data_IF_542537284155
#
_entry.id   IF_542537284155
#
_cell.length_a   1.000
_cell.length_b   1.000
_cell.length_c   1.000
_cell.angle_alpha   90.00
_cell.angle_beta   90.00
_cell.angle_gamma   90.00
#
_symmetry.space_group_name_H-M   'P 1'
#
loop_
_entity.id
_entity.type
_entity.pdbx_description
1 polymer ?
#
# COMPACT_ATOMS: atom_id res chain seq x y z
N UNK A 1 10.24 34.12 3.33
CA UNK A 1 9.63 33.13 2.86
C UNK A 1 8.04 33.67 2.52
N UNK A 2 7.71 33.10 1.85
CA UNK A 2 6.37 32.90 0.98
C UNK A 2 5.13 33.08 2.22
N UNK A 3 4.36 33.47 2.04
CA UNK A 3 2.69 33.34 3.00
C UNK A 3 2.27 32.06 2.83
N UNK A 4 1.68 31.26 3.63
CA UNK A 4 1.13 30.13 3.32
C UNK A 4 0.03 30.26 2.57
N UNK A 5 -0.85 31.19 2.53
CA UNK A 5 -1.68 31.91 2.02
C UNK A 5 -1.70 32.11 0.39
N UNK A 6 -0.27 32.04 -0.02
CA UNK A 6 -0.14 32.30 -1.37
C UNK A 6 0.40 31.17 -1.91
N UNK A 7 0.23 29.70 -1.45
CA UNK A 7 1.08 28.72 -1.72
C UNK A 7 -0.30 28.29 -3.03
N UNK A 8 0.97 27.82 -4.24
CA UNK A 8 0.24 27.02 -5.50
C UNK A 8 0.92 25.82 -5.19
N UNK A 9 -0.02 24.52 -5.60
CA UNK A 9 0.95 23.09 -4.91
C UNK A 9 0.57 22.71 -6.29
N UNK A 10 1.67 21.77 -6.53
CA UNK A 10 2.07 20.35 -7.66
C UNK A 10 1.99 19.31 -6.82
N UNK A 11 1.53 18.57 -6.86
CA UNK A 11 1.15 17.26 -6.50
C UNK A 11 1.77 15.88 -7.32
N UNK A 12 3.06 15.45 -7.41
CA UNK A 12 3.90 14.45 -8.06
C UNK A 12 3.31 12.91 -8.40
N UNK A 13 2.55 12.26 -9.28
CA UNK A 13 2.01 11.11 -8.66
C UNK A 13 0.72 11.20 -8.58
N UNK A 14 -0.50 10.98 -9.14
CA UNK A 14 -2.03 11.15 -8.79
C UNK A 14 -2.27 9.36 -8.90
N UNK A 15 -1.78 8.68 -8.36
CA UNK A 15 -2.30 7.69 -7.72
C UNK A 15 -3.01 7.57 -6.52
N UNK A 16 -2.96 5.76 -5.90
CA UNK A 16 -3.37 6.18 -4.34
C UNK A 16 -3.33 7.26 -3.20
N UNK A 17 -2.47 7.27 -3.51
CA UNK A 17 -1.94 8.87 -2.69
C UNK A 17 -2.09 9.92 -2.58
N UNK A 18 -1.58 10.19 -4.11
CA UNK A 18 -1.88 11.91 -4.81
C UNK A 18 -2.99 12.33 -4.69
N UNK A 19 -4.25 11.33 -5.56
CA UNK A 19 -4.86 12.10 -5.52
C UNK A 19 -5.94 12.73 -4.61
N UNK A 20 -6.39 11.87 -3.51
CA UNK A 20 -6.88 11.75 -2.48
C UNK A 20 -6.49 13.62 -2.03
N UNK A 21 -4.76 13.51 -1.96
CA UNK A 21 -4.09 14.64 -1.01
C UNK A 21 -4.18 16.00 -1.66
N UNK A 22 -4.23 15.79 -3.54
CA UNK A 22 -4.43 16.59 -3.65
C UNK A 22 -5.65 17.05 -4.06
N UNK A 23 -6.59 16.58 -4.13
CA UNK A 23 -8.12 17.20 -3.91
C UNK A 23 -8.29 17.50 -2.49
N UNK A 24 -7.92 16.85 -1.33
CA UNK A 24 -7.99 17.92 -0.29
C UNK A 24 -7.15 19.01 -0.07
N UNK A 25 -6.02 19.08 -0.57
CA UNK A 25 -5.63 20.81 -0.81
C UNK A 25 -6.07 21.62 -1.75
N UNK A 26 -6.95 20.97 -2.63
CA UNK A 26 -7.80 21.71 -3.92
C UNK A 26 -8.89 22.15 -3.24
N UNK A 27 -9.39 22.04 -1.97
CA UNK A 27 -10.35 22.88 -1.34
C UNK A 27 -10.04 23.85 -0.71
N UNK A 28 -8.88 24.45 -0.43
CA UNK A 28 -7.83 25.54 -0.10
C UNK A 28 -7.07 26.35 -0.74
N UNK A 29 -6.41 25.78 -1.78
CA UNK A 29 -5.53 26.12 -2.62
C UNK A 29 -5.59 25.95 -4.07
N UNK A 30 -4.90 26.66 -5.26
CA UNK A 30 -4.95 26.12 -6.45
C UNK A 30 -3.53 25.01 -6.17
N UNK A 31 -3.89 23.94 -6.64
CA UNK A 31 -3.62 22.21 -7.14
C UNK A 31 -3.53 22.39 -8.64
N UNK A 32 -2.33 21.71 -9.49
CA UNK A 32 -2.09 21.16 -10.22
C UNK A 32 -1.33 19.68 -10.18
N UNK A 33 -1.92 18.96 -10.64
CA UNK A 33 -1.70 17.51 -10.45
C UNK A 33 -0.99 17.06 -11.58
N UNK A 34 0.18 16.52 -11.48
CA UNK A 34 1.14 16.13 -12.45
C UNK A 34 1.46 14.28 -12.45
N UNK A 35 1.39 14.10 -13.38
CA UNK A 35 1.09 12.43 -13.85
C UNK A 35 2.03 12.25 -15.08
N UNK A 36 2.88 11.06 -15.13
CA UNK A 36 3.40 11.07 -16.76
C UNK A 36 2.85 10.28 -17.33
N UNK A 37 1.35 9.34 -16.61
CA UNK A 37 0.49 8.65 -17.62
C UNK A 37 -0.73 9.48 -18.15
N UNK A 38 -0.39 9.69 -19.65
CA UNK A 38 -1.56 10.09 -19.83
C UNK A 38 -2.74 10.00 -19.74
N UNK A 39 -3.29 8.55 -19.71
CA UNK A 39 -4.72 7.92 -19.58
C UNK A 39 -4.66 8.44 -18.30
N UNK A 40 -4.44 8.09 -17.30
CA UNK A 40 -4.69 8.87 -16.04
C UNK A 40 -4.85 9.91 -15.99
N UNK A 41 -4.25 10.88 -16.31
CA UNK A 41 -4.58 12.04 -16.34
C UNK A 41 -6.05 12.59 -17.28
N UNK A 42 -5.71 11.63 -18.44
CA UNK A 42 -6.98 12.00 -19.13
C UNK A 42 -8.45 11.28 -18.52
N UNK A 43 -8.51 9.94 -17.92
CA UNK A 43 -9.34 9.71 -17.10
C UNK A 43 -10.08 10.50 -15.96
N UNK A 44 -8.82 11.39 -14.84
CA UNK A 44 -8.99 11.74 -13.75
C UNK A 44 -9.74 13.54 -14.41
N UNK A 45 -9.06 13.85 -15.77
CA UNK A 45 -9.69 15.28 -16.08
C UNK A 45 -11.18 14.83 -16.70
N UNK A 46 -11.47 14.15 -17.06
CA UNK A 46 -13.09 13.17 -17.02
C UNK A 46 -13.95 13.17 -15.87
N UNK A 47 -13.21 13.54 -14.58
CA UNK A 47 -14.32 12.87 -13.51
C UNK A 47 -14.48 11.60 -12.91
N UNK A 48 -13.39 10.80 -13.65
CA UNK A 48 -13.69 9.59 -13.12
C UNK A 48 -12.17 8.73 -12.44
N UNK A 49 -12.33 8.77 -11.10
CA UNK A 49 -11.22 7.35 -10.71
C UNK A 49 -11.09 6.25 -10.53
N UNK A 50 -10.43 5.73 -11.64
CA UNK A 50 -10.44 3.93 -11.51
C UNK A 50 -9.82 3.32 -10.17
N UNK A 51 -9.09 4.59 -9.47
CA UNK A 51 -8.72 3.74 -8.44
C UNK A 51 -9.72 3.69 -7.27
N UNK A 52 -10.81 4.10 -7.19
CA UNK A 52 -11.97 4.14 -6.13
C UNK A 52 -11.55 4.74 -4.76
N UNK A 53 -10.39 5.78 -4.81
CA UNK A 53 -10.00 6.41 -3.60
C UNK A 53 -11.14 7.81 -3.49
N UNK A 54 -11.28 8.58 -4.32
CA UNK A 54 -12.23 9.60 -5.01
C UNK A 54 -13.21 9.36 -5.26
N UNK A 55 -14.41 9.53 -4.71
CA UNK A 55 -15.71 9.38 -5.69
C UNK A 55 -15.97 10.49 -6.42
N UNK A 56 -16.36 9.93 -7.59
CA UNK A 56 -16.24 10.77 -8.71
C UNK A 56 -17.15 12.04 -8.77
N UNK A 57 -18.05 12.35 -7.71
CA UNK A 57 -18.73 13.52 -7.42
C UNK A 57 -17.68 14.22 -6.93
N UNK A 58 -17.23 13.85 -5.92
CA UNK A 58 -16.27 14.59 -5.04
C UNK A 58 -15.05 14.87 -6.27
N UNK A 59 -14.56 14.21 -6.71
CA UNK A 59 -13.30 14.20 -8.07
C UNK A 59 -13.97 16.10 -8.46
N UNK A 60 -15.25 15.40 -9.31
CA UNK A 60 -15.80 16.68 -10.33
C UNK A 60 -15.55 17.70 -9.57
N UNK A 61 -16.59 17.70 -8.37
CA UNK A 61 -16.26 18.94 -7.54
C UNK A 61 -15.32 19.84 -7.19
N UNK A 62 -14.39 19.27 -7.63
CA UNK A 62 -13.02 20.03 -7.35
C UNK A 62 -12.33 20.11 -8.51
N UNK A 63 -12.69 19.73 -9.64
CA UNK A 63 -11.80 20.00 -10.93
C UNK A 63 -12.06 21.46 -11.56
N UNK A 64 -10.97 22.17 -11.94
CA UNK A 64 -11.24 23.15 -13.15
C UNK A 64 -10.57 22.82 -14.03
N UNK A 65 -11.08 23.67 -15.17
CA UNK A 65 -10.76 23.06 -16.30
C UNK A 65 -9.58 24.13 -17.37
N UNK A 66 -8.80 25.19 -16.38
CA UNK A 66 -7.66 25.70 -16.52
C UNK A 66 -6.80 26.46 -15.69
N UNK A 67 -6.02 26.12 -15.64
CA UNK A 67 -5.09 27.16 -15.12
C UNK A 67 -4.29 28.56 -15.58
N UNK A 68 -4.62 28.61 -16.74
CA UNK A 68 -4.24 29.90 -17.26
C UNK A 68 -5.42 30.86 -17.41
N UNK A 69 -4.85 31.87 -16.96
CA UNK A 69 -6.09 33.09 -17.27
C UNK A 69 -6.55 33.39 -18.12
N UNK A 70 -8.20 33.67 -18.31
CA UNK A 70 -9.14 33.74 -19.54
C UNK A 70 -9.63 35.21 -18.83
N UNK A 71 -9.23 36.14 -19.58
CA UNK A 71 -9.87 37.54 -19.28
C UNK A 71 -11.51 37.35 -19.40
N UNK A 72 -11.91 36.54 -20.21
CA UNK A 72 -13.35 36.42 -20.65
C UNK A 72 -14.07 35.62 -19.12
N UNK A 73 -13.32 34.93 -18.56
CA UNK A 73 -13.81 33.99 -17.74
C UNK A 73 -13.02 33.86 -16.16
N UNK A 74 -13.68 34.70 -15.30
CA UNK A 74 -13.04 34.64 -13.44
C UNK A 74 -13.30 33.89 -13.15
N UNK A 75 -13.60 32.58 -13.37
CA UNK A 75 -13.61 31.14 -12.80
C UNK A 75 -12.53 30.17 -13.36
N UNK A 76 -10.95 31.47 -14.21
CA UNK A 76 -9.74 30.67 -14.75
C UNK A 76 -8.67 31.07 -14.08
N UNK A 77 -9.47 32.06 -12.51
CA UNK A 77 -7.93 32.40 -12.11
C UNK A 77 -7.00 31.60 -11.53
N UNK A 78 -5.76 31.63 -11.70
CA UNK A 78 -4.72 30.80 -11.70
C UNK A 78 -4.43 30.68 -9.97
N UNK A 79 -5.29 31.30 -9.26
CA UNK A 79 -5.21 31.38 -8.05
C UNK A 79 -6.71 31.07 -7.01
N UNK A 80 -7.12 30.93 -7.96
CA UNK A 80 -8.88 30.12 -7.18
C UNK A 80 -7.99 28.85 -7.00
N UNK A 81 -8.85 28.21 -5.29
CA UNK A 81 -8.86 26.91 -5.10
C UNK A 81 -9.20 25.83 -6.36
N UNK A 82 -9.00 24.61 -6.33
CA UNK A 82 -9.35 23.89 -6.91
C UNK A 82 -8.17 23.09 -7.82
N UNK A 83 -8.42 21.77 -8.61
CA UNK A 83 -7.47 21.04 -9.25
C UNK A 83 -7.26 20.72 -10.57
N UNK A 84 -6.32 20.79 -11.01
CA UNK A 84 -5.90 20.75 -12.91
C UNK A 84 -5.32 19.49 -12.48
N UNK A 85 -5.18 18.43 -13.70
CA UNK A 85 -4.06 17.48 -13.54
C UNK A 85 -3.76 17.62 -15.19
N UNK A 86 -2.97 17.67 -15.13
CA UNK A 86 -1.78 17.72 -15.98
C UNK A 86 -0.67 16.62 -16.06
N UNK A 87 0.14 16.00 -17.66
CA UNK A 87 1.29 15.83 -18.35
C UNK A 87 2.38 16.81 -18.33
N UNK A 88 1.92 18.15 -18.43
CA UNK A 88 3.18 19.32 -18.95
C UNK A 88 3.53 19.76 -17.51
N UNK A 89 5.00 19.68 -18.30
CA UNK A 89 5.99 20.13 -16.94
C UNK A 89 5.84 21.83 -16.87
N UNK A 90 5.32 22.33 -17.84
CA UNK A 90 5.39 23.83 -17.82
C UNK A 90 4.04 24.50 -16.74
N UNK A 91 3.04 23.33 -16.44
CA UNK A 91 1.96 23.92 -15.58
C UNK A 91 2.32 23.74 -14.39
N UNK A 92 3.28 22.95 -13.68
CA UNK A 92 3.60 23.02 -12.52
C UNK A 92 5.20 24.00 -12.43
N UNK A 93 5.38 24.66 -13.46
CA UNK A 93 7.09 25.75 -13.05
C UNK A 93 6.32 26.94 -12.12
N UNK A 94 5.21 27.74 -12.18
CA UNK A 94 4.67 28.48 -11.28
C UNK A 94 4.17 27.93 -9.89
N UNK A 95 4.15 26.75 -9.75
CA UNK A 95 3.97 26.28 -8.18
C UNK A 95 4.77 27.03 -7.37
N UNK A 96 4.87 26.63 -5.91
CA UNK A 96 6.47 27.38 -4.96
C UNK A 96 6.10 25.81 -3.80
N UNK A 97 5.63 25.01 -3.74
CA UNK A 97 5.33 24.09 -3.37
C UNK A 97 5.41 22.57 -3.63
N UNK A 98 6.11 21.72 -4.04
CA UNK A 98 5.99 20.23 -4.88
C UNK A 98 5.87 19.23 -3.65
N UNK A 99 5.14 18.45 -4.03
CA UNK A 99 4.31 17.25 -2.81
C UNK A 99 4.67 15.85 -3.85
N UNK A 100 5.50 15.24 -3.23
CA UNK A 100 5.68 14.12 -4.57
C UNK A 100 5.24 12.74 -3.63
N UNK A 101 4.54 12.11 -4.37
CA UNK A 101 3.65 10.88 -4.11
C UNK A 101 3.91 9.64 -5.05
N UNK A 102 5.05 9.04 -5.35
CA UNK A 102 5.36 8.51 -6.47
C UNK A 102 5.64 7.40 -5.61
N UNK A 103 5.58 6.07 -6.49
CA UNK A 103 5.61 4.42 -5.50
C UNK A 103 7.10 4.52 -5.16
N UNK A 104 6.97 3.60 -4.22
CA UNK A 104 8.48 3.30 -3.84
C UNK A 104 8.72 1.41 -3.70
N UNK A 105 8.74 0.96 -4.99
CA UNK A 105 8.58 -0.43 -4.71
C UNK A 105 9.92 -1.14 -4.55
N UNK A 106 10.23 -2.19 -4.20
CA UNK A 106 11.17 -3.67 -3.95
C UNK A 106 11.57 -3.99 -5.22
N UNK A 107 12.87 -4.24 -5.21
CA UNK A 107 13.59 -5.03 -6.74
C UNK A 107 13.00 -6.28 -6.33
N UNK A 108 13.09 -7.43 -7.21
CA UNK A 108 13.34 -8.86 -7.24
C UNK A 108 13.73 -9.25 -6.00
N UNK A 109 14.89 -8.69 -5.69
CA UNK A 109 15.74 -9.15 -4.39
C UNK A 109 15.39 -8.84 -3.04
N UNK A 110 14.51 -7.78 -2.75
CA UNK A 110 13.80 -7.19 -1.80
C UNK A 110 14.58 -5.71 -1.52
N UNK A 111 15.20 -4.91 -2.52
CA UNK A 111 15.85 -3.96 -2.14
C UNK A 111 15.04 -2.93 -2.74
N UNK A 112 14.65 -1.71 -1.93
CA UNK A 112 14.53 -0.55 -1.88
C UNK A 112 14.74 -0.15 -3.90
N UNK A 113 13.95 0.43 -4.57
CA UNK A 113 13.50 0.87 -6.13
C UNK A 113 13.76 2.55 -5.86
N UNK A 114 14.14 3.25 -5.37
CA UNK A 114 14.29 4.61 -5.88
C UNK A 114 13.89 5.27 -6.79
N UNK A 115 14.11 4.75 -8.46
CA UNK A 115 14.21 4.59 -9.11
C UNK A 115 13.06 6.00 -9.78
N UNK A 116 11.68 5.73 -9.18
CA UNK A 116 10.51 6.63 -9.08
C UNK A 116 10.61 7.96 -8.52
N UNK A 117 11.43 7.73 -7.41
CA UNK A 117 11.46 8.82 -6.29
C UNK A 117 12.77 9.55 -7.06
N UNK A 118 13.65 9.29 -7.45
CA UNK A 118 14.60 9.83 -8.57
C UNK A 118 14.22 11.04 -9.12
N UNK A 119 13.32 10.04 -10.21
CA UNK A 119 12.78 10.36 -11.32
C UNK A 119 11.83 12.11 -11.02
N UNK A 120 11.21 11.60 -10.13
CA UNK A 120 10.73 12.79 -9.47
C UNK A 120 10.92 13.98 -8.88
N UNK A 121 11.90 13.89 -8.23
CA UNK A 121 13.13 14.83 -8.18
C UNK A 121 13.91 15.33 -9.03
N UNK A 122 14.38 14.85 -10.28
CA UNK A 122 14.48 14.95 -11.89
C UNK A 122 13.49 15.89 -12.00
N UNK A 123 12.42 15.73 -12.16
CA UNK A 123 11.40 16.26 -12.60
C UNK A 123 10.68 17.55 -11.68
N UNK A 124 10.88 17.77 -10.63
CA UNK A 124 11.22 19.13 -9.86
C UNK A 124 12.08 19.98 -9.85
N UNK A 125 13.36 19.08 -10.01
CA UNK A 125 14.46 20.04 -10.32
C UNK A 125 15.04 21.05 -11.52
N UNK A 126 13.82 20.43 -12.55
CA UNK A 126 13.49 21.39 -13.96
C UNK A 126 13.15 22.74 -13.59
N UNK A 127 11.88 22.26 -12.65
CA UNK A 127 11.06 23.62 -12.49
C UNK A 127 11.18 24.47 -11.16
N UNK A 128 11.76 23.81 -10.35
CA UNK A 128 12.00 24.29 -8.70
C UNK A 128 12.91 26.21 -8.71
N UNK A 129 12.47 26.99 -7.93
CA UNK A 129 12.83 28.10 -7.96
C UNK A 129 13.22 28.67 -6.37
N UNK A 130 14.05 29.76 -6.90
CA UNK A 130 14.38 29.98 -4.74
C UNK A 130 13.35 30.61 -3.94
N UNK A 131 13.40 29.97 -3.32
CA UNK A 131 12.43 29.96 -1.88
C UNK A 131 11.33 28.88 -1.84
N UNK A 132 11.29 27.74 -2.66
CA UNK A 132 10.27 26.84 -2.97
C UNK A 132 10.52 25.83 -1.63
N UNK A 133 9.51 25.01 -1.45
CA UNK A 133 9.76 23.69 -0.63
C UNK A 133 9.28 22.59 -1.52
N UNK A 134 10.08 21.69 -1.53
CA UNK A 134 10.11 20.19 -2.04
C UNK A 134 9.24 19.05 -0.84
N UNK A 135 8.45 18.35 -0.55
CA UNK A 135 7.52 17.80 0.22
C UNK A 135 7.58 16.51 -0.33
N UNK A 136 8.51 15.71 0.51
CA UNK A 136 7.98 14.16 -0.30
C UNK A 136 7.03 13.09 0.91
N UNK A 137 6.30 12.45 0.28
CA UNK A 137 5.22 11.95 0.74
C UNK A 137 5.80 10.07 1.17
N UNK A 138 6.38 9.94 -0.31
CA UNK A 138 6.36 8.19 -0.30
C UNK A 138 7.51 7.89 0.63
N UNK A 139 6.93 6.94 0.91
CA UNK A 139 7.56 5.41 2.06
C UNK A 139 9.14 5.54 1.62
N UNK A 140 10.03 5.75 2.46
CA UNK A 140 11.13 5.60 2.27
C UNK A 140 11.87 5.19 3.91
N UNK A 141 13.52 4.81 3.68
CA UNK A 141 14.64 4.62 5.30
C UNK A 141 14.88 5.90 5.53
N UNK A 142 14.97 5.73 6.45
CA UNK A 142 15.72 7.56 7.40
C UNK A 142 16.56 7.74 6.53
N UNK A 143 17.16 8.84 6.05
CA UNK A 143 17.84 9.66 5.54
C UNK A 143 17.73 9.89 3.98
N UNK A 144 16.47 8.99 3.20
CA UNK A 144 16.51 8.68 1.87
C UNK A 144 15.79 9.88 1.36
N UNK A 145 15.11 11.23 1.82
CA UNK A 145 14.81 12.57 1.15
C UNK A 145 16.51 12.93 0.90
N UNK A 146 17.22 13.38 2.58
CA UNK A 146 18.03 14.43 2.35
C UNK A 146 19.43 14.23 1.39
N UNK A 147 19.53 12.60 1.68
CA UNK A 147 21.03 11.84 1.02
C UNK A 147 20.58 11.19 -0.52
N UNK A 148 19.37 10.84 -0.91
CA UNK A 148 19.40 10.63 -2.12
C UNK A 148 18.58 11.58 -3.47
N UNK A 149 17.28 12.24 -2.80
CA UNK A 149 16.41 13.08 -3.15
C UNK A 149 16.99 14.42 -3.47
N UNK A 150 17.31 14.94 -2.54
CA UNK A 150 17.74 16.54 -2.65
C UNK A 150 19.14 16.26 -3.82
N UNK A 151 19.98 15.22 -3.69
CA UNK A 151 21.11 15.57 -4.48
C UNK A 151 20.65 15.71 -5.91
N UNK A 152 20.20 15.07 -6.29
CA UNK A 152 19.28 14.81 -7.39
C UNK A 152 19.00 16.27 -7.88
N UNK A 153 18.07 16.99 -7.01
CA UNK A 153 17.34 18.39 -7.54
C UNK A 153 18.16 19.40 -7.18
N UNK A 154 19.18 19.54 -6.22
CA UNK A 154 20.76 20.49 -6.62
C UNK A 154 21.22 20.09 -7.89
N UNK A 155 21.64 18.76 -8.66
CA UNK A 155 22.31 18.58 -9.19
C UNK A 155 21.58 19.27 -11.11
N UNK A 156 20.22 19.26 -10.54
CA UNK A 156 19.40 19.48 -11.81
C UNK A 156 18.95 20.37 -11.88
N UNK A 157 18.99 21.34 -10.47
CA UNK A 157 18.40 22.99 -10.78
C UNK A 157 19.54 23.86 -10.49
N UNK A 158 20.61 23.22 -10.25
CA UNK A 158 22.02 24.01 -9.42
C UNK A 158 21.46 25.26 -8.50
N UNK A 159 20.33 25.27 -7.93
CA UNK A 159 20.33 25.66 -6.63
C UNK A 159 20.54 24.83 -5.54
N UNK A 160 20.93 25.69 -4.19
CA UNK A 160 22.09 25.00 -3.46
C UNK A 160 20.58 24.72 -2.01
N UNK A 161 20.79 23.39 -1.83
CA UNK A 161 19.84 23.23 0.01
C UNK A 161 19.70 23.96 0.74
N UNK A 162 18.72 24.13 1.87
CA UNK A 162 18.91 25.00 2.81
C UNK A 162 18.99 26.40 2.75
N UNK A 163 19.26 27.12 1.11
CA UNK A 163 19.72 28.27 0.51
C UNK A 163 19.03 28.76 0.04
N UNK A 164 18.86 28.47 -1.31
CA UNK A 164 17.75 28.64 -2.45
C UNK A 164 16.42 28.00 -2.64
N UNK A 165 16.38 26.71 -1.98
CA UNK A 165 15.15 25.68 -1.99
C UNK A 165 15.06 24.99 -0.54
N UNK A 166 14.27 24.49 -0.43
CA UNK A 166 13.85 23.82 1.09
C UNK A 166 13.14 22.24 1.01
N UNK A 167 13.12 21.97 1.77
CA UNK A 167 12.19 20.54 1.94
C UNK A 167 11.94 19.99 3.34
N UNK A 168 10.67 18.94 2.75
CA UNK A 168 10.13 18.51 3.86
C UNK A 168 9.35 17.13 3.75
N UNK A 169 9.26 16.80 4.46
CA UNK A 169 8.73 15.19 4.70
C UNK A 169 7.57 14.96 5.55
N UNK A 170 6.29 14.56 4.95
CA UNK A 170 5.34 13.80 5.23
C UNK A 170 4.56 13.07 4.78
N UNK A 171 4.75 11.63 5.34
CA UNK A 171 4.29 10.12 4.95
C UNK A 171 2.82 10.05 5.39
N UNK A 172 2.23 9.57 4.03
CA UNK A 172 1.25 9.06 3.95
C UNK A 172 1.04 7.83 4.69
N UNK A 173 -0.21 7.34 5.24
CA UNK A 173 -0.63 6.82 6.75
C UNK A 173 -1.73 6.63 6.34
N UNK A 174 -2.56 6.31 4.95
CA UNK A 174 -4.16 5.86 4.03
C UNK A 174 -3.84 4.66 4.50
N UNK A 175 -4.93 4.02 4.47
CA UNK A 175 -5.03 2.25 4.22
C UNK A 175 -5.66 1.87 2.84
N UNK A 176 -5.15 2.16 2.04
CA UNK A 176 -6.29 1.24 0.36
C UNK A 176 -7.31 0.83 0.65
N UNK A 177 -8.30 1.32 0.82
CA UNK A 177 -9.60 1.10 0.35
C UNK A 177 -10.55 1.40 2.09
N UNK A 178 -9.88 2.11 3.04
CA UNK A 178 -10.46 2.07 4.17
C UNK A 178 -11.45 3.22 3.74
N UNK A 179 -12.54 3.70 4.29
CA UNK A 179 -13.40 5.06 3.77
C UNK A 179 -14.29 5.92 5.12
N UNK A 180 -13.24 4.57 6.03
CA UNK A 180 -13.18 5.30 7.73
C UNK A 180 -12.85 6.57 7.99
N UNK A 181 -11.00 6.19 7.39
CA UNK A 181 -9.78 6.66 8.07
C UNK A 181 -9.21 7.12 6.87
N UNK A 182 -9.85 8.55 6.26
CA UNK A 182 -9.57 9.19 4.83
C UNK A 182 -8.20 10.55 5.38
N UNK A 183 -7.44 10.69 4.35
CA UNK A 183 -6.49 11.53 4.28
C UNK A 183 -6.83 12.56 5.65
N UNK A 184 -8.02 13.19 5.56
CA UNK A 184 -8.23 14.04 6.64
C UNK A 184 -8.17 13.75 7.83
N UNK A 185 -8.59 12.54 8.40
CA UNK A 185 -9.04 12.05 9.53
C UNK A 185 -8.07 11.05 10.17
N UNK A 186 -7.15 11.33 9.23
CA UNK A 186 -5.65 10.59 10.14
C UNK A 186 -4.51 11.82 10.40
N UNK A 187 -4.25 11.36 11.87
CA UNK A 187 -2.93 12.41 12.11
C UNK A 187 -1.62 12.51 11.24
N UNK A 188 -1.15 13.52 10.91
CA UNK A 188 -0.23 13.92 9.63
C UNK A 188 0.98 14.08 10.67
N UNK A 189 2.03 13.18 10.25
CA UNK A 189 3.08 13.34 10.61
C UNK A 189 4.13 14.76 9.47
N UNK A 190 4.87 15.99 10.06
CA UNK A 190 5.22 16.72 9.68
C UNK A 190 6.56 17.01 9.83
N UNK A 191 7.45 17.41 8.78
CA UNK A 191 8.79 17.75 9.17
C UNK A 191 9.13 18.99 8.17
N UNK A 192 10.53 19.37 8.10
CA UNK A 192 10.76 20.56 7.54
C UNK A 192 12.86 20.20 7.48
N UNK A 193 13.62 20.52 6.63
CA UNK A 193 14.55 20.57 6.58
C UNK A 193 15.46 21.56 7.22
N UNK A 194 14.58 22.44 8.09
CA UNK A 194 14.87 23.72 9.33
C UNK A 194 13.65 23.60 9.76
N UNK A 195 13.59 24.11 11.49
CA UNK A 195 12.91 23.75 12.15
C UNK A 195 11.84 25.04 11.57
N UNK A 196 12.39 26.18 11.12
CA UNK A 196 11.19 27.24 10.12
C UNK A 196 10.39 26.66 9.14
N UNK A 197 11.14 25.98 8.33
CA UNK A 197 10.58 24.71 7.41
C UNK A 197 9.36 24.14 7.94
N UNK A 198 9.88 23.53 8.55
CA UNK A 198 9.04 22.39 9.42
C UNK A 198 8.12 23.21 10.31
N UNK A 199 7.49 24.37 10.73
CA UNK A 199 6.36 25.05 11.15
C UNK A 199 5.39 25.45 9.85
N UNK A 200 6.56 25.47 8.47
CA UNK A 200 5.73 25.93 7.73
C UNK A 200 4.63 24.97 6.96
N UNK A 201 5.58 23.88 6.80
CA UNK A 201 5.18 22.01 6.32
C UNK A 201 3.74 21.71 7.29
N UNK A 202 3.77 21.88 8.54
CA UNK A 202 3.23 21.59 9.27
C UNK A 202 1.82 22.41 9.52
N UNK A 203 1.73 24.14 9.52
CA UNK A 203 0.80 24.85 9.16
C UNK A 203 -0.16 24.58 7.40
N UNK A 204 0.77 24.16 6.84
CA UNK A 204 0.23 24.13 5.43
C UNK A 204 -0.40 22.40 5.45
N UNK A 205 0.10 21.72 6.08
CA UNK A 205 -0.66 19.94 6.23
C UNK A 205 -2.24 20.67 7.29
N UNK A 206 -1.80 21.17 8.36
CA UNK A 206 -2.89 21.24 9.79
C UNK A 206 -4.10 22.27 8.90
N UNK A 207 -3.51 22.95 8.02
CA UNK A 207 -4.86 24.02 7.07
C UNK A 207 -5.92 22.85 6.69
N UNK A 208 -5.90 21.61 6.53
CA UNK A 208 -7.07 20.59 5.41
C UNK A 208 -6.72 19.60 6.16
N UNK A 209 -5.45 19.04 7.51
CA UNK A 209 -6.17 17.74 7.89
C UNK A 209 -6.55 18.10 9.32
N UNK A 210 -8.06 17.47 9.41
CA UNK A 210 -9.10 17.79 10.54
C UNK A 210 -8.56 17.15 11.83
N UNK A 211 -7.95 15.75 11.59
CA UNK A 211 -6.95 15.08 12.91
C UNK A 211 -6.13 15.14 13.91
N UNK A 212 -5.61 17.24 13.16
CA UNK A 212 -4.19 17.74 13.58
C UNK A 212 -3.03 16.83 12.74
N UNK A 213 -1.86 17.75 12.93
CA UNK A 213 -0.50 17.54 12.56
C UNK A 213 -0.07 16.81 14.04
N UNK A 214 1.63 16.34 13.54
CA UNK A 214 2.66 15.98 14.72
C UNK A 214 3.60 16.53 13.90
N UNK A 215 4.30 17.50 14.59
CA UNK A 215 5.74 18.08 13.77
C UNK A 215 7.09 17.48 14.29
N UNK A 216 7.45 16.32 13.80
CA UNK A 216 8.87 15.52 14.10
C UNK A 216 9.85 16.40 14.23
N UNK A 217 10.51 16.65 14.74
CA UNK A 217 12.02 17.98 14.93
C UNK A 217 12.64 17.41 13.72
N UNK A 218 12.67 16.66 13.05
CA UNK A 218 13.64 16.48 11.54
C UNK A 218 13.10 15.47 10.71
N UNK A 219 13.60 15.47 9.07
CA UNK A 219 12.87 14.79 8.49
C UNK A 219 13.41 13.22 8.88
N UNK A 220 14.41 12.92 9.32
CA UNK A 220 14.89 11.80 9.30
C UNK A 220 14.02 11.09 10.36
N UNK A 221 13.48 11.57 11.33
CA UNK A 221 12.48 11.12 12.55
C UNK A 221 11.13 10.98 11.33
N UNK A 222 11.09 11.71 10.96
CA UNK A 222 9.18 11.80 10.21
C UNK A 222 9.79 9.97 9.34
N UNK A 223 10.80 10.18 8.88
CA UNK A 223 10.80 9.17 7.58
C UNK A 223 10.87 7.94 8.68
N UNK A 224 11.51 7.47 9.68
CA UNK A 224 12.00 6.50 10.86
C UNK A 224 10.35 5.90 11.41
N UNK A 225 9.51 7.32 11.78
CA UNK A 225 8.11 6.93 12.19
C UNK A 225 7.16 6.78 11.54
N UNK A 226 7.73 6.40 10.53
CA UNK A 226 6.25 5.86 8.86
C UNK A 226 7.11 4.27 8.99
N UNK A 227 8.42 4.00 8.47
CA UNK A 227 8.47 3.15 8.50
C UNK A 227 8.59 1.80 9.71
N UNK A 228 8.76 2.15 10.82
CA UNK A 228 8.21 1.31 11.95
C UNK A 228 7.45 1.08 12.55
N UNK A 229 6.10 1.70 11.94
CA UNK A 229 4.53 1.71 12.05
C UNK A 229 4.28 0.06 11.65
N UNK A 230 5.09 0.28 9.92
CA UNK A 230 4.28 -1.08 9.53
C UNK A 230 5.48 -2.35 9.46
N UNK A 231 7.17 -2.32 10.24
CA UNK A 231 7.68 -3.22 10.50
C UNK A 231 7.05 -3.65 11.92
N UNK A 232 6.64 -3.09 12.68
CA UNK A 232 5.75 -3.20 14.06
C UNK A 232 4.77 -4.07 14.14
N UNK A 233 3.71 -3.93 12.94
CA UNK A 233 2.90 -4.60 12.55
C UNK A 233 3.08 -6.01 11.93
N UNK A 234 4.58 -5.91 10.71
CA UNK A 234 4.44 -6.82 10.09
C UNK A 234 5.52 -8.11 11.44
N UNK A 235 6.35 -7.46 12.59
CA UNK A 235 6.65 -8.65 13.04
C UNK A 235 5.73 -8.77 14.56
N UNK A 236 4.62 -8.23 14.49
CA UNK A 236 3.59 -8.80 15.58
C UNK A 236 2.61 -9.85 14.71
N UNK A 237 2.84 -9.75 13.40
CA UNK A 237 1.75 -10.92 12.48
C UNK A 237 3.06 -12.44 12.20
N UNK A 238 3.80 -11.69 12.58
CA UNK A 238 5.23 -12.91 12.25
C UNK A 238 5.37 -13.91 13.62
N UNK A 239 4.88 -12.94 14.59
CA UNK A 239 4.95 -13.78 15.95
C UNK A 239 3.79 -14.82 16.05
N UNK A 240 2.51 -13.97 15.38
CA UNK A 240 1.84 -14.67 15.85
C UNK A 240 1.69 -16.11 14.55
N UNK A 241 2.32 -16.04 13.64
CA UNK A 241 2.51 -16.86 12.39
C UNK A 241 3.19 -18.12 13.01
N UNK A 242 4.28 -17.26 14.14
CA UNK A 242 5.15 -18.59 14.52
C UNK A 242 4.45 -19.65 15.93
N UNK A 243 3.44 -18.62 16.13
CA UNK A 243 2.51 -19.44 17.17
C UNK A 243 1.69 -20.71 16.42
N UNK A 244 1.28 -20.24 15.50
CA UNK A 244 0.06 -20.90 14.83
C UNK A 244 0.96 -22.33 14.13
N UNK A 245 2.03 -21.52 13.93
CA UNK A 245 2.81 -23.59 13.66
C UNK A 245 3.31 -23.96 14.38
N UNK A 246 3.75 -23.43 15.59
CA UNK A 246 3.51 -24.07 17.12
C UNK A 246 2.27 -24.82 17.63
N UNK A 247 1.34 -24.35 17.67
CA UNK A 247 -0.02 -24.75 18.21
C UNK A 247 -0.39 -26.09 17.29
N UNK A 248 -0.17 -25.76 15.83
CA UNK A 248 -0.24 -26.68 14.81
C UNK A 248 0.35 -28.51 15.35
N UNK A 249 1.57 -28.13 15.69
CA UNK A 249 2.11 -29.31 15.92
C UNK A 249 2.16 -30.11 17.45
N UNK A 250 1.44 -29.02 18.21
CA UNK A 250 0.84 -29.43 19.72
C UNK A 250 -1.02 -29.94 19.56
N UNK A 251 -1.39 -29.58 18.54
CA UNK A 251 -2.73 -30.03 18.11
C UNK A 251 -3.94 -29.16 19.17
N UNK A 252 -3.19 -27.62 19.25
CA UNK A 252 -4.30 -26.78 19.91
C UNK A 252 -4.82 -25.74 18.96
N UNK A 253 -5.85 -25.40 19.16
CA UNK A 253 -6.53 -24.87 18.10
C UNK A 253 -5.54 -22.51 18.72
N UNK A 254 -5.37 -23.04 17.52
CA UNK A 254 -5.10 -20.94 17.42
C UNK A 254 -5.88 -19.92 18.04
N UNK A 255 -6.57 -20.14 17.31
CA UNK A 255 -7.36 -19.21 17.41
C UNK A 255 -8.21 -18.78 19.33
N UNK A 256 -8.83 -20.10 19.44
CA UNK A 256 -8.65 -20.36 20.59
C UNK A 256 -8.08 -19.96 21.94
N UNK A 257 -6.65 -20.24 21.25
CA UNK A 257 -5.38 -19.13 22.26
C UNK A 257 -5.37 -18.01 22.36
N UNK A 258 -5.82 -17.29 20.99
CA UNK A 258 -5.66 -15.95 20.70
C UNK A 258 -7.25 -15.41 21.68
N UNK A 259 -8.12 -15.87 21.66
CA UNK A 259 -8.86 -15.02 21.79
C UNK A 259 -9.41 -15.33 23.18
N UNK A 260 -8.72 -16.50 24.00
CA UNK A 260 -8.24 -16.29 25.77
C UNK A 260 -7.23 -15.59 25.91
N UNK A 261 -5.97 -15.18 25.50
CA UNK A 261 -5.24 -14.35 25.35
C UNK A 261 -5.60 -13.11 25.31
N UNK A 262 -6.83 -12.57 24.21
CA UNK A 262 -7.44 -11.65 23.86
C UNK A 262 -8.18 -10.89 25.18
N UNK A 263 -8.62 -11.84 26.25
CA UNK A 263 -9.65 -11.21 27.24
C UNK A 263 -8.10 -10.01 28.14
N UNK A 264 -7.06 -10.25 28.07
CA UNK A 264 -5.95 -9.67 28.62
C UNK A 264 -6.30 -8.19 27.79
N UNK A 265 -6.42 -6.99 28.72
CA UNK A 265 -6.34 -5.50 28.35
C UNK A 265 -5.44 -5.08 27.21
N UNK A 266 -4.13 -5.54 27.26
CA UNK A 266 -2.89 -5.10 27.00
C UNK A 266 -2.24 -5.94 25.77
N UNK A 267 -3.51 -7.25 25.87
CA UNK A 267 -2.76 -7.92 24.66
C UNK A 267 -3.37 -7.33 22.80
N UNK A 268 -2.27 -7.65 22.52
CA UNK A 268 -2.52 -6.64 20.92
C UNK A 268 -3.02 -7.91 20.01
N UNK A 269 -4.26 -7.69 19.29
CA UNK A 269 -5.23 -8.36 18.79
C UNK A 269 -4.77 -9.15 17.44
N UNK A 270 -3.39 -9.09 17.01
CA UNK A 270 -3.08 -9.80 15.61
C UNK A 270 -2.97 -10.90 15.83
N UNK A 271 -3.72 -11.70 14.21
CA UNK A 271 -4.05 -12.77 14.02
C UNK A 271 -3.00 -13.60 13.27
N UNK A 272 -2.65 -14.54 12.65
CA UNK A 272 -1.98 -15.20 11.58
C UNK A 272 -2.53 -15.31 10.22
N UNK A 273 -1.56 -15.09 9.05
CA UNK A 273 -2.23 -14.89 8.01
C UNK A 273 -0.73 -14.48 6.85
N UNK A 274 -1.21 -14.44 5.80
CA UNK A 274 -0.38 -14.20 4.81
C UNK A 274 0.09 -12.07 4.46
N UNK A 275 0.88 -12.15 4.99
CA UNK A 275 1.72 -10.28 4.53
C UNK A 275 2.00 -9.88 3.49
N UNK A 276 1.44 -9.35 2.62
CA UNK A 276 1.36 -9.30 1.27
C UNK A 276 1.24 -7.08 0.95
N UNK A 277 1.01 -7.10 0.02
CA UNK A 277 1.06 -5.69 -0.15
C UNK A 277 1.97 -4.85 -0.42
N UNK A 278 1.28 -3.60 -0.05
CA UNK A 278 2.78 -2.37 -0.63
C UNK A 278 3.71 -2.02 0.14
N UNK A 279 2.99 -2.22 1.30
CA UNK A 279 3.70 -1.43 2.57
C UNK A 279 4.02 -2.47 3.58
N UNK A 280 3.04 -3.23 4.62
CA UNK A 280 3.35 -4.26 5.11
C UNK A 280 4.85 -5.20 4.83
N UNK A 281 4.69 -5.50 3.79
CA UNK A 281 5.58 -6.78 3.45
C UNK A 281 6.65 -5.78 2.54
N UNK A 282 6.49 -4.70 2.42
CA UNK A 282 7.96 -3.74 1.60
C UNK A 282 8.82 -3.08 2.78
N UNK A 283 8.30 -2.06 3.31
CA UNK A 283 8.95 -0.92 4.21
C UNK A 283 10.11 -1.44 5.33
N UNK A 284 9.84 -3.19 5.80
CA UNK A 284 10.76 -3.89 6.87
C UNK A 284 12.02 -3.66 5.90
N UNK A 285 11.78 -3.91 4.39
CA UNK A 285 13.15 -3.92 3.80
C UNK A 285 13.74 -3.36 3.80
N UNK A 286 13.03 -1.71 3.48
CA UNK A 286 13.66 -0.56 3.69
C UNK A 286 14.70 -0.36 4.66
N UNK A 287 13.86 -0.32 6.37
CA UNK A 287 14.67 -0.29 7.09
C UNK A 287 15.72 -1.32 7.42
N UNK A 288 15.59 -2.78 7.10
CA UNK A 288 16.69 -3.30 7.15
C UNK A 288 17.95 -3.24 6.08
N UNK A 289 17.57 -2.68 5.10
CA UNK A 289 18.85 -1.99 3.95
C UNK A 289 19.76 -1.04 4.93
N UNK A 290 18.68 -0.16 5.13
CA UNK A 290 19.40 1.13 5.97
C UNK A 290 20.22 0.74 6.86
N UNK A 291 19.85 -0.25 7.90
CA UNK A 291 20.57 -1.10 9.12
C UNK A 291 21.96 -1.50 8.71
N UNK A 292 21.99 -1.94 7.70
CA UNK A 292 23.37 -3.38 7.55
C UNK A 292 24.16 -2.34 6.26
N UNK A 293 23.78 -1.08 5.66
CA UNK A 293 24.69 -0.20 5.40
C UNK A 293 24.88 0.52 6.14
N UNK A 294 24.41 0.66 7.53
CA UNK A 294 24.84 1.53 8.91
C UNK A 294 26.10 0.50 9.93
N UNK A 295 26.04 -0.74 9.14
CA UNK A 295 27.21 -1.50 9.81
C UNK A 295 25.93 -2.25 10.99
N UNK A 296 24.55 -2.61 11.09
CA UNK A 296 23.58 -3.40 11.97
C UNK A 296 23.55 -4.15 11.09
N UNK A 297 23.07 -5.37 11.50
CA UNK A 297 22.46 -6.44 10.99
C UNK A 297 20.66 -6.65 11.81
N UNK A 298 19.98 -6.30 11.24
CA UNK A 298 18.72 -6.20 12.21
C UNK A 298 17.73 -7.65 12.16
N UNK A 299 18.24 -8.18 13.07
CA UNK A 299 17.69 -9.77 13.02
C UNK A 299 16.34 -10.48 13.43
N UNK A 300 15.77 -9.41 14.54
CA UNK A 300 14.55 -9.52 14.37
C UNK A 300 13.44 -9.14 13.18
N UNK A 301 13.98 -8.23 12.54
CA UNK A 301 12.78 -7.62 11.52
C UNK A 301 13.24 -8.53 10.53
N UNK A 302 14.03 -8.75 10.43
CA UNK A 302 14.80 -10.06 9.05
C UNK A 302 13.95 -11.02 9.29
N UNK A 303 14.30 -11.74 10.90
CA UNK A 303 13.70 -12.75 11.38
C UNK A 303 12.00 -12.60 10.93
N UNK A 304 11.52 -11.89 11.25
CA UNK A 304 9.63 -11.59 10.69
C UNK A 304 9.65 -12.04 9.27
N UNK A 305 9.99 -10.84 8.70
CA UNK A 305 10.26 -10.94 7.04
C UNK A 305 10.33 -12.67 7.11
N UNK A 306 11.23 -13.37 7.02
CA UNK A 306 11.43 -14.69 6.69
C UNK A 306 9.94 -15.66 7.39
N UNK A 307 9.72 -15.57 8.33
CA UNK A 307 8.31 -16.02 9.10
C UNK A 307 7.33 -16.35 8.11
N UNK A 308 7.20 -14.36 8.00
CA UNK A 308 5.95 -13.87 7.30
C UNK A 308 5.90 -14.22 5.55
N UNK A 309 7.07 -14.55 4.81
CA UNK A 309 7.42 -14.59 3.61
C UNK A 309 7.15 -16.08 3.61
N UNK A 310 7.34 -17.37 4.31
CA UNK A 310 7.39 -18.47 4.09
C UNK A 310 6.14 -19.21 4.53
N UNK A 311 5.41 -18.32 4.94
CA UNK A 311 4.00 -18.81 5.36
C UNK A 311 2.87 -19.31 4.71
N UNK A 312 2.95 -18.59 2.83
CA UNK A 312 2.18 -19.17 1.77
C UNK A 312 2.53 -20.60 1.65
N UNK A 313 4.18 -21.04 1.36
CA UNK A 313 4.83 -22.58 1.56
C UNK A 313 4.15 -23.28 2.62
N UNK A 314 4.12 -22.78 3.70
CA UNK A 314 3.57 -23.49 4.97
C UNK A 314 2.12 -24.15 4.90
N UNK A 315 1.32 -23.00 4.45
CA UNK A 315 -0.23 -23.05 4.15
C UNK A 315 0.00 -24.43 3.36
N UNK A 316 0.55 -23.90 2.35
CA UNK A 316 0.52 -25.44 1.08
C UNK A 316 0.88 -26.18 1.11
N UNK A 317 2.19 -26.81 2.16
CA UNK A 317 2.46 -27.79 2.58
C UNK A 317 1.10 -28.55 4.06
N UNK A 318 0.77 -27.81 4.79
CA UNK A 318 -0.19 -28.29 5.80
C UNK A 318 -1.69 -28.64 4.49
N UNK A 319 -2.04 -28.75 3.71
CA UNK A 319 -3.13 -28.37 3.02
C UNK A 319 -2.65 -30.20 2.41
N UNK A 320 -1.49 -30.20 2.20
CA UNK A 320 -0.81 -31.43 1.32
C UNK A 320 -0.91 -32.71 2.20
N UNK A 321 -0.65 -32.25 3.50
CA UNK A 321 -0.51 -33.46 4.54
C UNK A 321 -1.67 -33.92 5.09
N UNK A 322 -2.97 -32.92 5.06
CA UNK A 322 -4.48 -32.99 5.18
C UNK A 322 -4.98 -34.13 4.04
N UNK A 323 -4.14 -33.92 3.03
CA UNK A 323 -4.75 -34.63 1.74
C UNK A 323 -4.39 -36.18 1.65
N UNK A 324 -3.02 -36.37 2.10
CA UNK A 324 -2.46 -37.27 2.36
C UNK A 324 -2.80 -38.10 3.53
N UNK A 325 -3.50 -37.36 5.25
CA UNK A 325 -4.34 -38.38 5.94
C UNK A 325 -5.44 -38.46 5.47
N UNK A 326 -6.42 -38.08 4.58
CA UNK A 326 -7.39 -38.92 4.08
C UNK A 326 -7.69 -39.33 3.09
N UNK A 327 -5.99 -39.77 2.47
CA UNK A 327 -6.05 -40.94 1.21
C UNK A 327 -6.26 -40.04 0.39
N UNK A 328 -6.42 -38.76 -0.41
CA UNK A 328 -6.40 -38.31 -1.34
C UNK A 328 -5.49 -37.57 -2.22
N UNK A 329 -4.93 -38.09 -3.43
CA UNK A 329 -4.13 -38.08 -4.07
C UNK A 329 -3.92 -36.92 -4.51
N UNK A 330 -2.58 -36.51 -4.53
CA UNK A 330 -1.58 -35.02 -4.17
C UNK A 330 -1.84 -34.87 -5.98
N UNK A 331 -1.07 -35.49 -6.64
CA UNK A 331 -0.43 -35.60 -7.71
C UNK A 331 -1.16 -35.43 -9.10
N UNK A 332 -2.47 -34.62 -9.52
CA UNK A 332 -2.81 -34.83 -10.63
C UNK A 332 -4.47 -34.52 -9.87
N UNK A 333 -4.62 -34.15 -8.68
CA UNK A 333 -5.86 -33.29 -8.27
C UNK A 333 -5.75 -32.08 -8.05
N UNK A 334 -6.53 -31.57 -8.42
CA UNK A 334 -7.51 -30.09 -8.62
C UNK A 334 -7.57 -29.53 -7.14
N UNK A 335 -6.68 -28.37 -7.07
CA UNK A 335 -7.44 -27.30 -6.08
C UNK A 335 -8.04 -26.32 -6.19
N UNK A 336 -8.85 -25.59 -5.13
CA UNK A 336 -9.83 -24.38 -5.60
C UNK A 336 -9.15 -23.39 -4.61
N UNK A 337 -8.63 -21.97 -4.98
CA UNK A 337 -8.12 -21.23 -4.33
C UNK A 337 -9.36 -20.44 -4.42
N UNK A 338 -9.52 -19.97 -3.51
CA UNK A 338 -10.31 -18.53 -3.05
C UNK A 338 -9.22 -17.64 -2.74
N UNK A 339 -9.18 -16.36 -3.40
CA UNK A 339 -9.18 -15.42 -3.18
C UNK A 339 -7.39 -15.37 -3.66
N UNK A 340 -7.26 -14.11 -4.44
CA UNK A 340 -5.84 -13.92 -5.29
C UNK A 340 -5.28 -12.10 -5.12
N UNK A 341 -6.26 -11.54 -4.42
CA UNK A 341 -5.98 -10.10 -3.76
C UNK A 341 -4.91 -10.18 -2.88
N UNK A 342 -4.23 -9.12 -2.65
CA UNK A 342 -4.05 -8.81 -1.01
C UNK A 342 -4.41 -8.82 0.75
N UNK A 343 -5.33 -8.17 -0.02
CA UNK A 343 -6.21 -8.12 1.57
C UNK A 343 -7.78 -8.14 0.98
N UNK A 344 -8.90 -8.74 1.42
CA UNK A 344 -9.85 -8.68 1.65
C UNK A 344 -10.69 -7.74 1.31
N UNK A 345 -11.66 -7.80 0.00
CA UNK A 345 -12.87 -6.76 -0.12
C UNK A 345 -12.13 -5.42 -1.04
N UNK A 346 -11.17 -5.85 -1.88
CA UNK A 346 -10.23 -4.74 -2.23
C UNK A 346 -9.87 -5.49 -3.40
N UNK A 347 -9.42 -4.88 -5.18
CA UNK A 347 -9.21 -5.08 -6.28
C UNK A 347 -7.84 -5.41 -6.18
N UNK A 348 -7.14 -4.78 -5.57
CA UNK A 348 -5.52 -4.73 -5.44
C UNK A 348 -4.79 -6.13 -5.57
N UNK A 349 -3.72 -6.90 -6.16
CA UNK A 349 -3.92 -7.65 -6.21
C UNK A 349 -1.84 -7.71 -6.11
N UNK A 350 -1.43 -6.37 -6.26
CA UNK A 350 -0.08 -6.10 -6.26
C UNK A 350 0.81 -7.07 -4.70
N UNK A 351 1.73 -7.48 -5.29
CA UNK A 351 2.30 -8.45 -4.08
C UNK A 351 1.52 -9.21 -3.29
N UNK A 352 0.59 -9.63 -3.82
CA UNK A 352 -0.45 -10.79 -2.86
C UNK A 352 0.73 -11.87 -2.40
N UNK A 353 0.36 -12.53 -1.37
CA UNK A 353 1.31 -13.49 -0.62
C UNK A 353 0.15 -14.88 -1.06
N UNK A 354 -0.77 -14.59 -1.76
CA UNK A 354 -1.50 -16.03 -2.07
C UNK A 354 -1.27 -16.62 -3.02
N UNK A 355 -0.17 -15.76 -3.63
CA UNK A 355 0.14 -16.54 -5.10
C UNK A 355 1.24 -17.29 -4.62
N UNK A 356 2.08 -17.18 -3.58
CA UNK A 356 3.12 -18.58 -2.64
C UNK A 356 2.51 -19.79 -2.71
N UNK A 357 0.87 -19.65 -2.32
CA UNK A 357 0.72 -21.24 -2.07
C UNK A 357 -0.06 -21.35 -3.24
N UNK A 358 -0.54 -20.90 -4.78
CA UNK A 358 -0.41 -21.22 -5.77
C UNK A 358 0.61 -21.89 -6.72
N UNK A 359 1.70 -21.35 -6.43
CA UNK A 359 2.76 -22.36 -6.86
C UNK A 359 3.25 -23.05 -6.17
N UNK A 360 2.88 -23.26 -4.92
CA UNK A 360 3.57 -24.33 -3.98
C UNK A 360 2.72 -25.44 -4.54
N UNK A 361 1.38 -25.60 -4.60
CA UNK A 361 0.45 -26.69 -4.76
C UNK A 361 1.02 -26.81 -5.96
N UNK A 362 1.28 -26.37 -7.10
CA UNK A 362 1.77 -26.39 -8.81
C UNK A 362 3.38 -27.26 -8.22
N UNK A 363 4.14 -26.82 -7.64
CA UNK A 363 5.15 -27.80 -7.28
C UNK A 363 4.87 -28.89 -6.72
N UNK A 364 3.79 -29.19 -6.13
CA UNK A 364 3.76 -30.87 -5.98
C UNK A 364 2.55 -31.37 -7.02
N UNK A 365 2.83 -30.89 -7.83
CA UNK A 365 1.70 -31.17 -8.74
C UNK A 365 0.10 -31.52 -9.13
N UNK A 366 -0.37 -30.16 -8.09
CA UNK A 366 -1.98 -30.18 -8.50
C UNK A 366 -1.95 -29.64 -9.37
N UNK A 367 -3.75 -29.22 -10.12
CA UNK A 367 -3.71 -28.36 -10.79
C UNK A 367 -4.61 -27.41 -9.90
N UNK A 368 -4.45 -26.23 -10.53
CA UNK A 368 -5.14 -25.28 -9.37
C UNK A 368 -6.07 -23.97 -10.27
N UNK A 369 -6.85 -24.18 -9.58
CA UNK A 369 -8.32 -23.16 -9.92
C UNK A 369 -8.54 -22.14 -8.75
N UNK A 370 -8.15 -20.73 -9.54
CA UNK A 370 -8.23 -19.62 -8.76
C UNK A 370 -9.17 -18.49 -9.39
N UNK A 371 -10.40 -18.48 -8.20
CA UNK A 371 -11.81 -17.56 -8.31
C UNK A 371 -11.38 -16.81 -6.88
N UNK A 372 -11.57 -15.29 -7.91
CA UNK A 372 -11.52 -13.97 -6.84
C UNK A 372 -12.83 -13.03 -7.61
N UNK A 373 -13.68 -12.68 -6.52
CA UNK A 373 -14.73 -12.13 -6.93
C UNK A 373 -14.09 -10.50 -7.30
N UNK A 374 -13.27 -9.78 -6.70
CA UNK A 374 -12.40 -8.55 -6.69
C UNK A 374 -11.30 -8.42 -8.14
N UNK A 375 -10.68 -9.62 -7.90
CA UNK A 375 -9.65 -9.76 -8.83
C UNK A 375 -10.30 -9.47 -10.45
N UNK A 376 -9.61 -8.66 -11.35
CA UNK A 376 -9.63 -8.33 -12.59
C UNK A 376 -8.66 -9.85 -13.49
N UNK A 377 -9.80 -10.49 -14.00
CA UNK A 377 -8.67 -11.84 -14.82
C UNK A 377 -7.75 -11.04 -15.63
N UNK A 378 -7.96 -9.91 -16.33
CA UNK A 378 -6.94 -9.54 -17.10
C UNK A 378 -5.22 -9.26 -16.60
N UNK A 379 -5.75 -8.48 -15.34
CA UNK A 379 -4.79 -7.89 -14.41
C UNK A 379 -4.10 -9.20 -13.64
N UNK A 380 -4.55 -10.43 -13.02
CA UNK A 380 -4.02 -11.33 -12.64
C UNK A 380 -2.97 -12.09 -14.02
N UNK A 381 -4.14 -12.38 -14.77
CA UNK A 381 -3.11 -12.56 -16.15
C UNK A 381 -1.82 -11.68 -16.64
N UNK A 382 -2.32 -10.49 -16.76
CA UNK A 382 -0.87 -9.85 -17.48
C UNK A 382 0.36 -9.90 -16.23
N UNK A 383 -0.11 -9.67 -14.80
CA UNK A 383 0.87 -9.74 -13.91
C UNK A 383 1.30 -10.80 -13.37
N UNK A 384 0.51 -11.79 -13.43
CA UNK A 384 1.19 -13.77 -12.78
C UNK A 384 0.94 -14.34 -13.78
N UNK A 385 0.24 -14.24 -14.84
CA UNK A 385 0.38 -15.17 -16.08
C UNK A 385 -0.95 -16.06 -15.79
N UNK A 386 -1.71 -16.01 -14.64
CA UNK A 386 -2.67 -16.98 -14.16
C UNK A 386 -3.77 -16.41 -14.67
N UNK A 387 -4.83 -17.96 -15.42
CA UNK A 387 -6.42 -17.58 -15.61
C UNK A 387 -7.01 -17.89 -14.09
N UNK A 388 -7.46 -16.87 -14.08
CA UNK A 388 -9.03 -16.82 -13.23
C UNK A 388 -10.27 -17.40 -13.63
N UNK A 389 -10.76 -18.36 -12.56
CA UNK A 389 -12.20 -18.64 -13.46
C UNK A 389 -13.17 -17.51 -12.85
N UNK A 390 -14.28 -17.24 -13.67
CA UNK A 390 -14.74 -16.26 -13.35
C UNK A 390 -16.22 -16.35 -12.41
N UNK A 391 -17.21 -17.87 -12.69
CA UNK A 391 -17.79 -18.03 -11.57
C UNK A 391 -16.92 -19.18 -10.40
N UNK A 392 -17.92 -19.03 -9.96
CA UNK A 392 -17.74 -20.33 -8.61
C UNK A 392 -18.09 -21.67 -9.05
N UNK A 393 -17.19 -22.47 -8.97
CA UNK A 393 -17.44 -23.72 -9.28
C UNK A 393 -18.25 -24.34 -8.51
N UNK A 394 -19.53 -24.43 -8.21
CA UNK A 394 -20.80 -25.47 -7.83
C UNK A 394 -20.46 -26.76 -8.23
N UNK A 395 -19.52 -27.44 -7.39
CA UNK A 395 -19.39 -29.02 -7.90
C UNK A 395 -18.53 -29.72 -7.14
N UNK A 396 -18.30 -31.48 -7.67
CA UNK A 396 -17.31 -32.43 -7.12
C UNK A 396 -16.00 -32.21 -7.94
N UNK A 397 -15.03 -32.28 -7.65
CA UNK A 397 -13.47 -32.72 -7.77
C UNK A 397 -12.52 -31.96 -7.90
N UNK A 398 -12.19 -31.22 -6.89
CA UNK A 398 -11.65 -30.92 -5.77
C UNK A 398 -10.78 -31.75 -5.26
N UNK A 399 -10.05 -31.98 -4.82
CA UNK A 399 -9.16 -32.79 -4.01
C UNK A 399 -8.82 -31.48 -2.75
N UNK A 400 -9.35 -30.23 -2.75
CA UNK A 400 -8.81 -29.31 -1.80
C UNK A 400 -9.09 -27.87 -2.17
N UNK A 401 -9.65 -27.50 -1.02
CA UNK A 401 -10.22 -26.09 -1.02
C UNK A 401 -8.95 -24.69 -0.44
N UNK A 402 -8.88 -24.28 -1.17
CA UNK A 402 -7.93 -22.83 0.38
C UNK A 402 -8.58 -21.53 -0.01
N UNK A 403 -9.12 -21.11 1.00
CA UNK A 403 -9.80 -20.00 1.38
C UNK A 403 -8.42 -19.16 1.76
N UNK A 404 -7.75 -18.47 0.71
CA UNK A 404 -6.63 -17.53 0.87
C UNK A 404 -6.86 -16.34 1.37
N UNK A 405 -7.91 -15.47 0.66
CA UNK A 405 -8.25 -14.31 1.29
C UNK A 405 -9.53 -14.15 1.54
N UNK A 406 -9.86 -13.72 2.56
CA UNK A 406 -10.82 -13.42 3.39
C UNK A 406 -12.66 -12.30 2.83
N UNK A 407 -12.61 -12.60 1.33
CA UNK A 407 -13.81 -12.02 1.04
C UNK A 407 -15.18 -12.51 1.57
N UNK A 408 -16.18 -11.61 1.48
CA UNK A 408 -17.29 -11.66 2.57
C UNK A 408 -18.23 -12.35 1.66
N UNK A 409 -17.82 -12.38 0.09
CA UNK A 409 -18.59 -13.40 -1.14
C UNK A 409 -18.44 -14.95 -0.56
N UNK A 410 -16.95 -15.10 0.20
CA UNK A 410 -16.98 -16.69 0.46
C UNK A 410 -18.11 -17.23 2.04
N UNK A 411 -18.12 -15.98 2.04
CA UNK A 411 -18.96 -16.52 3.43
C UNK A 411 -20.46 -16.88 3.31
N UNK A 412 -20.94 -17.22 1.66
CA UNK A 412 -22.26 -17.57 1.37
C UNK A 412 -21.77 -18.84 0.39
N UNK A 413 -20.63 -19.10 0.34
CA UNK A 413 -20.47 -20.51 -0.41
C UNK A 413 -20.72 -21.64 -0.09
N UNK A 414 -21.23 -22.94 -0.97
CA UNK A 414 -21.67 -23.87 -0.60
C UNK A 414 -20.43 -24.77 0.00
N UNK A 415 -19.76 -24.83 1.47
CA UNK A 415 -18.29 -26.00 1.37
C UNK A 415 -18.41 -27.23 2.31
N UNK A 416 -19.70 -27.77 2.64
CA UNK A 416 -20.05 -28.80 2.55
C UNK A 416 -20.60 -29.44 1.26
N UNK A 417 -21.11 -29.32 0.42
CA UNK A 417 -20.69 -29.90 -0.65
C UNK A 417 -19.41 -30.17 -1.47
N UNK A 418 -18.50 -29.69 -0.75
CA UNK A 418 -17.22 -30.04 -1.69
C UNK A 418 -16.32 -30.99 -0.03
N UNK A 419 -16.96 -30.79 1.26
CA UNK A 419 -16.38 -31.77 2.27
C UNK A 419 -17.47 -33.11 2.32
N UNK A 420 -18.73 -33.30 1.81
CA UNK A 420 -19.24 -34.68 1.71
C UNK A 420 -18.67 -35.27 0.34
N UNK A 421 -17.96 -34.41 -0.50
CA UNK A 421 -17.34 -35.19 -1.71
C UNK A 421 -15.75 -35.69 -1.22
N UNK A 422 -14.98 -35.33 -0.48
CA UNK A 422 -14.05 -35.33 0.31
C UNK A 422 -12.99 -34.71 0.04
N UNK A 423 -13.14 -33.39 -0.09
CA UNK A 423 -12.17 -32.29 -0.21
C UNK A 423 -11.71 -31.94 0.92
N UNK A 424 -10.30 -31.67 1.03
CA UNK A 424 -9.84 -30.37 2.40
C UNK A 424 -9.91 -29.46 2.25
N UNK A 425 -10.46 -29.22 3.39
CA UNK A 425 -10.88 -27.62 3.63
C UNK A 425 -9.90 -26.52 4.15
N UNK A 426 -9.18 -25.78 3.65
CA UNK A 426 -8.41 -24.96 4.26
C UNK A 426 -8.15 -23.43 4.76
N UNK A 427 -8.63 -22.81 5.79
CA UNK A 427 -8.96 -21.76 6.08
C UNK A 427 -7.39 -21.17 6.58
N UNK A 428 -7.06 -20.08 5.67
CA UNK A 428 -5.68 -19.20 6.02
C UNK A 428 -6.54 -18.05 7.13
N UNK A 429 -7.54 -17.72 7.07
CA UNK A 429 -7.98 -16.07 7.88
C UNK A 429 -8.82 -16.47 9.30
N UNK A 430 -8.94 -17.93 8.99
CA UNK A 430 -10.22 -18.91 10.64
C UNK A 430 -11.41 -18.04 10.22
N UNK A 431 -11.80 -17.30 9.39
CA UNK A 431 -13.50 -17.03 8.86
C UNK A 431 -14.73 -18.35 8.81
N UNK A 432 -14.25 -19.34 8.26
CA UNK A 432 -15.39 -20.48 8.43
C UNK A 432 -15.13 -21.22 9.86
N UNK A 433 -16.88 -21.78 9.89
CA UNK A 433 -16.90 -22.50 10.93
C UNK A 433 -15.96 -23.54 10.89
N UNK A 434 -15.42 -24.03 12.51
CA UNK A 434 -14.92 -25.58 12.36
C UNK A 434 -15.29 -26.57 11.77
N UNK A 435 -16.33 -26.74 12.08
CA UNK A 435 -17.02 -28.02 11.82
C UNK A 435 -16.94 -27.81 9.91
N UNK A 436 -16.35 -27.11 9.13
CA UNK A 436 -16.07 -26.83 7.49
C UNK A 436 -14.77 -27.22 7.22
N UNK A 437 -14.07 -26.95 8.23
CA UNK A 437 -12.20 -26.69 7.75
C UNK A 437 -11.89 -28.48 8.52
N UNK A 438 -10.56 -28.51 7.73
CA UNK A 438 -9.95 -29.70 7.77
C UNK A 438 -8.57 -29.32 8.90
N UNK A 439 -8.41 -28.00 8.32
CA UNK A 439 -7.28 -27.18 8.61
C UNK A 439 -7.49 -25.60 8.68
N UNK A 440 -6.88 -24.90 9.36
CA UNK A 440 -6.75 -23.52 9.54
C UNK A 440 -5.53 -22.76 10.10
N UNK A 441 -5.01 -21.45 10.14
CA UNK A 441 -3.76 -21.24 11.06
C UNK A 441 -4.11 -20.54 12.22
#
# INVERSE_FOLDING_TARGET
MKDISESRIAVIGLGYVGLPLARLFATKYPVVGFDINEKRVAELMTGHDSTLEVDDDILQSALIRSIRPNPRNPETNPHNPGLYCTTSLADIADCNIYIITVPTPIDRNNRPDLTPLIKASETVGKVISKGDIVIYESTVYPGATEEDCIPVVEKVSGLKFNVDFFAGYSPERINPGDKEHTVEKIKKVTSGSTPEIGEQVDALYRSVITAGTHLAPTIKVAEAAKVIENSQRDINIAFVNELAKIFNKLNIDTQAVLEAAGTKWNFLPFKPGLVGGHCIGVDPYYLAQKAQEAGYHPEIILAGRRMNDEMGKYVASEVVKLMIKKGTPVKGARALMLGITFKENCPDIRNTRAIDIYHELREYGMEVDVYDPWASPQVVQHEYGIKTITEYPEGNGYGAIVLAVAHKEFLGLNFEAHKKAGAVIYDVKGILSKVLTDGRL
#
